data_IF_046792382680
#
_entry.id   IF_046792382680
#
_cell.length_a   1.000
_cell.length_b   1.000
_cell.length_c   1.000
_cell.angle_alpha   90.00
_cell.angle_beta   90.00
_cell.angle_gamma   90.00
#
_symmetry.space_group_name_H-M   'P 1'
#
loop_
_entity.id
_entity.type
_entity.pdbx_description
1 polymer ?
#
# COMPACT_ATOMS: atom_id res chain seq x y z
N UNK A 1 -3.15 2.23 26.90
CA UNK A 1 -3.65 0.60 27.44
C UNK A 1 -4.72 0.64 27.26
N UNK A 2 -5.85 1.44 27.24
CA UNK A 2 -7.21 1.05 27.81
C UNK A 2 -8.07 0.66 26.23
N UNK A 3 -7.33 1.43 24.92
CA UNK A 3 -7.59 0.52 23.73
C UNK A 3 -6.91 -0.59 23.22
N UNK A 4 -5.85 -0.91 24.02
CA UNK A 4 -4.74 -2.15 23.56
C UNK A 4 -5.34 -3.51 23.96
N UNK A 5 -6.03 -2.87 25.59
CA UNK A 5 -6.93 -4.36 26.35
C UNK A 5 -5.41 -5.25 26.79
N UNK A 6 -4.23 -4.58 27.04
CA UNK A 6 -3.47 -4.96 27.60
C UNK A 6 -2.69 -4.49 28.84
N UNK A 7 -2.12 -4.66 29.71
CA UNK A 7 -1.00 -3.67 30.37
C UNK A 7 0.79 -3.59 29.60
N UNK A 8 1.37 -2.50 29.69
CA UNK A 8 2.28 -1.94 29.45
C UNK A 8 3.34 -3.34 29.80
N UNK A 9 3.65 -3.96 31.04
CA UNK A 9 4.28 -5.34 31.70
C UNK A 9 4.09 -6.49 31.11
N UNK A 10 2.35 -6.56 30.50
CA UNK A 10 2.24 -7.33 29.60
C UNK A 10 2.63 -7.84 28.47
N UNK A 11 2.98 -6.74 27.85
CA UNK A 11 2.93 -6.34 26.67
C UNK A 11 4.55 -6.33 26.36
N UNK A 12 5.41 -6.09 27.77
CA UNK A 12 6.82 -5.95 27.80
C UNK A 12 6.98 -7.49 27.79
N UNK A 13 6.42 -8.56 28.86
CA UNK A 13 6.69 -9.72 28.87
C UNK A 13 6.45 -10.70 27.48
N UNK A 14 6.10 -10.06 26.57
CA UNK A 14 5.73 -10.77 25.37
C UNK A 14 6.73 -9.82 24.04
N UNK A 15 7.75 -9.42 24.82
CA UNK A 15 9.22 -8.74 23.89
C UNK A 15 8.41 -7.55 23.14
N UNK A 16 7.47 -7.12 23.33
CA UNK A 16 6.87 -6.00 23.05
C UNK A 16 6.99 -4.60 23.57
N UNK A 17 8.53 -3.75 23.12
CA UNK A 17 8.75 -2.51 23.72
C UNK A 17 8.05 -1.67 23.13
N UNK A 18 7.15 -1.34 22.12
CA UNK A 18 7.12 -0.34 21.54
C UNK A 18 7.93 0.06 20.39
N UNK A 19 9.29 -0.16 19.83
CA UNK A 19 10.12 -0.34 19.23
C UNK A 19 9.88 -0.45 17.06
N UNK A 20 9.88 0.31 16.80
CA UNK A 20 10.19 0.43 15.07
C UNK A 20 10.02 -1.23 14.35
N UNK A 21 8.83 -1.75 13.89
CA UNK A 21 8.70 -2.97 13.40
C UNK A 21 8.47 -4.00 14.18
N UNK A 22 8.08 -3.71 15.71
CA UNK A 22 7.69 -4.49 16.19
C UNK A 22 5.80 -4.33 16.50
N UNK A 23 5.65 -6.11 16.47
CA UNK A 23 3.86 -6.14 16.61
C UNK A 23 3.79 -7.29 17.70
N UNK A 24 2.54 -7.14 17.82
CA UNK A 24 1.92 -8.41 18.70
C UNK A 24 -0.07 -8.51 18.92
N UNK A 25 0.19 -9.28 18.56
CA UNK A 25 -1.57 -9.80 18.01
C UNK A 25 -2.27 -10.50 19.23
N UNK A 26 -3.21 -9.37 19.53
CA UNK A 26 -4.24 -9.69 20.56
C UNK A 26 -5.52 -10.12 20.64
N UNK A 27 -6.15 -11.29 20.42
CA UNK A 27 -7.24 -12.23 20.39
C UNK A 27 -7.88 -11.19 21.40
N UNK A 28 -9.57 -10.81 20.98
CA UNK A 28 -10.27 -10.37 22.17
C UNK A 28 -11.48 -11.07 22.25
N UNK A 29 -11.86 -11.44 23.85
CA UNK A 29 -13.16 -12.28 23.72
C UNK A 29 -14.44 -11.74 22.87
N UNK A 30 -14.17 -10.39 21.90
CA UNK A 30 -15.64 -10.10 21.31
C UNK A 30 -15.51 -10.66 20.16
N UNK A 31 -14.58 -11.34 19.34
CA UNK A 31 -14.26 -12.01 18.26
C UNK A 31 -13.49 -10.76 17.39
N UNK A 32 -13.32 -9.83 18.03
CA UNK A 32 -12.25 -8.12 17.64
C UNK A 32 -10.32 -8.91 17.55
N UNK A 33 -9.55 -8.27 17.16
CA UNK A 33 -8.45 -8.81 16.76
C UNK A 33 -7.81 -7.25 16.86
N UNK A 34 -6.73 -6.87 18.07
CA UNK A 34 -6.07 -5.66 18.29
C UNK A 34 -4.69 -6.07 17.78
N UNK A 35 -4.00 -5.49 16.60
CA UNK A 35 -2.76 -5.29 16.46
C UNK A 35 -1.70 -4.58 17.16
N UNK A 36 -1.04 -4.59 17.84
CA UNK A 36 -0.05 -2.86 18.44
C UNK A 36 0.80 -3.93 17.66
N UNK A 37 1.03 -2.18 17.07
CA UNK A 37 2.57 -1.98 16.43
C UNK A 37 2.74 -1.02 16.90
N UNK A 38 4.92 -1.16 16.91
CA UNK A 38 5.67 -0.30 17.79
C UNK A 38 5.90 1.02 16.63
N UNK A 39 5.85 2.06 17.01
CA UNK A 39 6.49 3.18 16.30
C UNK A 39 7.78 4.22 16.86
N UNK A 40 8.09 3.71 17.64
CA UNK A 40 9.14 4.50 18.57
C UNK A 40 8.71 5.58 19.53
N UNK A 41 9.30 6.61 19.90
CA UNK A 41 9.11 7.36 20.73
C UNK A 41 8.64 8.55 20.08
N UNK A 42 9.15 8.93 19.14
CA UNK A 42 9.06 9.83 18.12
C UNK A 42 9.35 9.44 16.95
N UNK A 43 8.27 9.29 16.42
CA UNK A 43 7.88 8.66 14.65
C UNK A 43 7.97 9.44 13.67
N UNK A 44 8.64 9.06 13.01
CA UNK A 44 8.91 9.76 11.72
C UNK A 44 7.96 9.78 10.81
N UNK A 45 6.95 9.76 9.74
CA UNK A 45 6.37 9.67 8.41
C UNK A 45 6.63 8.70 8.16
N UNK A 46 8.05 7.75 7.84
CA UNK A 46 8.39 7.04 7.41
C UNK A 46 8.62 5.58 8.95
N UNK A 47 8.16 5.83 9.91
CA UNK A 47 8.34 5.06 10.92
C UNK A 47 6.76 4.97 10.95
N UNK A 48 5.87 5.62 10.78
CA UNK A 48 4.41 5.43 10.53
C UNK A 48 3.88 4.71 9.42
N UNK A 49 4.80 4.77 8.02
CA UNK A 49 4.34 3.72 7.13
C UNK A 49 4.83 2.35 7.40
N UNK A 50 6.15 2.67 7.77
CA UNK A 50 6.15 0.79 8.41
C UNK A 50 5.64 -0.13 9.41
N UNK A 51 5.09 1.16 10.10
CA UNK A 51 3.74 0.59 11.41
C UNK A 51 2.89 -0.10 11.12
N UNK A 52 2.58 1.17 9.83
CA UNK A 52 0.99 0.71 9.15
C UNK A 52 0.72 -0.79 8.19
N UNK A 53 2.31 -0.92 7.25
CA UNK A 53 2.53 -1.94 6.95
C UNK A 53 2.75 -3.47 7.24
N UNK A 54 3.68 -3.05 9.05
CA UNK A 54 3.18 -4.18 9.69
C UNK A 54 1.91 -4.46 10.05
N UNK A 55 1.12 -3.92 10.83
CA UNK A 55 0.13 -3.53 10.93
C UNK A 55 -0.79 -4.78 9.71
N UNK A 56 -1.09 -4.26 8.64
CA UNK A 56 -1.31 -4.79 7.25
C UNK A 56 -1.40 -6.27 6.75
N UNK A 57 0.22 -6.55 7.07
CA UNK A 57 0.59 -8.03 7.44
C UNK A 57 0.13 -9.06 8.18
N UNK A 58 -0.20 -8.37 9.10
CA UNK A 58 -0.50 -9.54 10.50
C UNK A 58 -2.35 -9.28 10.72
N UNK A 59 -3.08 -8.08 9.53
CA UNK A 59 -4.02 -8.35 9.96
C UNK A 59 -4.76 -9.25 8.21
N UNK A 60 -4.11 -9.71 7.38
CA UNK A 60 -4.26 -10.38 5.87
C UNK A 60 -5.15 -11.71 5.99
N UNK A 61 -6.00 -11.95 7.27
CA UNK A 61 -6.68 -12.57 7.50
C UNK A 61 -7.99 -12.05 7.70
N UNK A 62 -8.36 -10.39 7.86
CA UNK A 62 -9.14 -9.95 8.55
C UNK A 62 -9.74 -8.98 6.92
N UNK A 63 -10.61 -8.99 6.96
CA UNK A 63 -11.74 -8.45 5.61
C UNK A 63 -11.77 -6.83 5.94
N UNK A 64 -11.85 -6.15 7.13
CA UNK A 64 -12.03 -4.86 7.78
C UNK A 64 -10.76 -4.51 8.88
N UNK A 65 -10.10 -3.74 8.44
CA UNK A 65 -9.01 -3.03 9.13
C UNK A 65 -9.44 -1.53 9.59
N UNK A 66 -8.18 -1.06 10.52
CA UNK A 66 -8.69 -0.03 11.40
C UNK A 66 -7.39 0.22 11.73
N UNK A 67 -6.81 1.26 11.13
CA UNK A 67 -5.67 1.82 11.56
C UNK A 67 -5.41 3.21 12.58
N UNK A 68 -5.35 3.38 13.59
CA UNK A 68 -5.29 3.92 14.88
C UNK A 68 -3.71 4.49 14.89
N UNK A 69 -3.12 5.27 13.96
CA UNK A 69 -1.69 5.64 13.91
C UNK A 69 -1.25 7.09 13.66
N UNK A 70 -1.92 7.61 13.10
CA UNK A 70 -1.74 8.81 13.31
C UNK A 70 -1.96 9.78 14.52
N UNK A 71 -2.57 9.20 15.92
CA UNK A 71 -2.34 9.83 16.36
C UNK A 71 -1.10 9.45 17.60
N UNK A 72 -0.04 8.65 17.10
CA UNK A 72 0.95 8.67 17.46
C UNK A 72 2.04 9.82 16.47
N UNK A 73 1.88 10.49 15.19
CA UNK A 73 2.61 11.41 14.84
C UNK A 73 1.87 12.42 14.82
N UNK A 74 2.33 13.77 13.88
CA UNK A 74 1.84 15.16 14.05
C UNK A 74 0.53 15.07 13.33
N UNK A 75 -0.17 14.29 12.70
CA UNK A 75 -1.50 14.34 12.07
C UNK A 75 -1.44 14.97 11.39
N UNK A 76 -0.59 15.38 10.46
CA UNK A 76 -0.38 15.98 9.04
C UNK A 76 -0.53 15.26 8.18
N UNK A 77 -0.81 15.61 6.88
CA UNK A 77 -0.97 14.91 5.26
C UNK A 77 0.65 14.31 5.32
N UNK A 78 1.75 14.64 5.59
CA UNK A 78 2.73 13.64 5.13
C UNK A 78 2.45 12.34 5.80
N UNK A 79 2.51 12.25 7.31
CA UNK A 79 1.63 11.29 8.51
C UNK A 79 1.03 10.14 7.57
N UNK A 80 -0.63 11.02 7.21
CA UNK A 80 -1.38 10.90 6.41
C UNK A 80 -1.10 9.81 5.28
N UNK A 81 -0.34 10.31 4.36
CA UNK A 81 -0.09 9.59 3.55
C UNK A 81 1.05 8.65 3.30
N UNK A 82 2.26 8.96 4.18
CA UNK A 82 2.98 7.71 4.72
C UNK A 82 1.88 6.32 4.87
N UNK A 83 0.85 6.07 6.15
CA UNK A 83 0.65 5.04 6.58
C UNK A 83 -0.51 5.02 5.52
N UNK A 84 -1.23 5.46 4.73
CA UNK A 84 -1.86 4.69 3.77
C UNK A 84 -0.95 4.17 2.89
N UNK A 85 0.06 4.58 2.41
CA UNK A 85 0.94 4.06 1.35
C UNK A 85 1.42 2.78 2.09
N UNK A 86 1.57 2.90 3.25
CA UNK A 86 2.11 1.75 4.00
C UNK A 86 1.19 0.42 3.90
N UNK A 87 0.04 1.36 4.27
CA UNK A 87 -1.09 -0.09 4.35
C UNK A 87 -1.39 -0.31 2.94
N UNK A 88 -1.81 0.38 2.09
CA UNK A 88 -1.98 0.01 0.46
C UNK A 88 -1.31 -0.95 -0.06
N UNK A 89 0.44 -0.53 0.03
CA UNK A 89 1.45 -1.14 -0.59
C UNK A 89 2.11 -2.55 -0.01
N UNK A 90 1.49 -2.71 1.31
CA UNK A 90 1.71 -4.20 2.09
C UNK A 90 0.91 -5.10 1.84
N UNK A 91 -0.71 -4.65 1.54
CA UNK A 91 -1.69 -5.73 1.02
C UNK A 91 -1.64 -5.64 -0.54
N UNK A 92 -0.68 -5.05 -1.31
CA UNK A 92 -0.81 -5.60 -2.58
C UNK A 92 -0.46 -7.19 -2.83
N UNK A 93 -0.44 -7.84 -3.58
CA UNK A 93 -0.81 -9.40 -4.19
C UNK A 93 -0.95 -8.84 -5.70
N UNK A 94 0.15 -9.40 -6.45
CA UNK A 94 0.19 -9.85 -7.85
C UNK A 94 -1.15 -10.59 -8.39
N UNK A 95 -1.94 -9.94 -9.20
CA UNK A 95 -2.97 -11.06 -9.52
C UNK A 95 -2.55 -12.45 -10.30
N UNK A 96 -0.91 -12.26 -10.64
CA UNK A 96 -0.87 -13.21 -11.55
C UNK A 96 -1.41 -13.98 -12.60
N UNK A 97 -0.91 -15.02 -13.52
CA UNK A 97 -1.46 -15.68 -14.53
C UNK A 97 -1.43 -17.17 -13.65
N UNK A 98 -1.85 -17.56 -12.94
CA UNK A 98 -1.98 -18.84 -12.58
C UNK A 98 -3.90 -19.43 -12.55
N UNK A 99 -3.61 -21.04 -12.94
CA UNK A 99 -4.58 -21.73 -12.76
C UNK A 99 -5.55 -22.03 -11.72
N UNK A 100 -5.09 -21.07 -10.25
CA UNK A 100 -5.57 -21.43 -9.41
C UNK A 100 -6.13 -20.30 -8.59
N UNK A 101 -7.40 -20.29 -8.49
CA UNK A 101 -7.77 -18.66 -8.01
C UNK A 101 -7.21 -18.42 -6.44
N UNK A 102 -6.74 -17.33 -6.79
CA UNK A 102 -6.21 -16.59 -4.92
C UNK A 102 -7.52 -16.83 -4.20
N UNK A 103 -7.14 -17.86 -2.98
CA UNK A 103 -8.80 -18.05 -2.43
C UNK A 103 -8.33 -17.61 -1.09
N UNK A 104 -7.15 -16.68 -0.96
CA UNK A 104 -6.90 -16.12 -0.01
C UNK A 104 -7.86 -14.78 0.44
N UNK A 105 -8.49 -14.44 1.54
CA UNK A 105 -9.47 -13.43 1.93
C UNK A 105 -8.20 -11.85 1.80
N UNK A 106 -9.02 -11.07 1.14
CA UNK A 106 -8.15 -10.19 0.58
C UNK A 106 -9.01 -8.70 1.85
N UNK A 107 -8.57 -8.58 2.32
CA UNK A 107 -9.45 -7.01 2.88
C UNK A 107 -10.19 -6.06 2.24
N UNK A 108 -11.20 -5.99 2.35
CA UNK A 108 -12.57 -5.19 2.02
C UNK A 108 -12.20 -3.75 2.40
N UNK A 109 -11.93 -3.16 3.30
CA UNK A 109 -12.01 -2.08 4.08
C UNK A 109 -10.64 -1.48 4.43
N UNK A 110 -10.26 -0.42 4.58
CA UNK A 110 -9.02 0.28 5.30
C UNK A 110 -9.94 1.52 6.05
N UNK A 111 -9.89 1.65 7.05
CA UNK A 111 -10.26 3.11 7.98
C UNK A 111 -8.74 3.30 8.39
N UNK A 112 -9.04 4.66 8.19
CA UNK A 112 -7.91 5.09 9.44
C UNK A 112 -8.37 6.09 10.02
N UNK A 113 -8.39 6.00 11.00
CA UNK A 113 -8.98 7.33 12.62
C UNK A 113 -8.16 8.24 12.42
N UNK A 114 -8.59 9.38 12.05
CA UNK A 114 -8.62 10.70 12.29
C UNK A 114 -9.13 11.80 12.82
N UNK A 115 -7.99 13.34 13.22
CA UNK A 115 -9.13 14.52 13.64
C UNK A 115 -10.05 14.65 13.00
N UNK A 116 -10.02 14.58 11.23
CA UNK A 116 -10.76 15.10 10.62
C UNK A 116 -10.39 16.03 9.78
N UNK A 117 -9.12 16.77 9.97
CA UNK A 117 -8.54 17.83 9.32
C UNK A 117 -8.46 17.25 7.38
N UNK A 118 -8.26 18.65 7.07
CA UNK A 118 -8.15 18.65 5.76
C UNK A 118 -7.35 18.04 5.00
N UNK A 119 -6.54 18.39 5.96
CA UNK A 119 -4.52 18.54 5.66
C UNK A 119 -4.35 16.31 5.38
N UNK A 120 -5.21 16.20 6.22
CA UNK A 120 -5.06 14.42 6.03
C UNK A 120 -5.77 13.63 5.72
N UNK A 121 -7.02 14.20 5.34
CA UNK A 121 -7.90 13.91 4.39
C UNK A 121 -7.22 13.85 2.80
N UNK A 122 -5.84 15.13 2.72
CA UNK A 122 -5.67 15.43 1.48
C UNK A 122 -4.62 14.13 1.29
N UNK A 123 -3.74 14.07 2.59
CA UNK A 123 -2.77 13.39 2.68
C UNK A 123 -3.43 11.64 2.64
N UNK A 124 -4.26 10.96 2.57
CA UNK A 124 -4.88 9.61 2.43
C UNK A 124 -5.34 9.69 0.87
N UNK A 125 -5.66 10.49 0.48
CA UNK A 125 -5.99 11.18 -1.55
C UNK A 125 -4.66 10.78 -1.56
N UNK A 126 -3.83 11.60 -1.78
CA UNK A 126 -2.30 11.50 -1.68
C UNK A 126 -1.50 9.67 -2.06
N UNK A 127 -1.51 9.11 -0.79
CA UNK A 127 -1.20 7.90 -0.88
C UNK A 127 -2.30 6.97 -1.10
N UNK A 128 -3.44 7.33 -1.65
CA UNK A 128 -4.03 6.11 -2.65
C UNK A 128 -3.33 6.12 -4.35
N UNK A 129 -3.52 7.36 -4.44
CA UNK A 129 -3.29 7.63 -6.03
C UNK A 129 -1.43 7.48 -5.81
N UNK A 130 -0.20 7.33 -5.07
CA UNK A 130 0.52 6.47 -5.35
C UNK A 130 0.79 5.21 -5.36
N UNK A 131 -0.06 4.95 -4.13
CA UNK A 131 -0.02 3.58 -4.08
C UNK A 131 -0.79 2.47 -5.88
N UNK A 132 -1.77 3.38 -6.20
CA UNK A 132 -2.29 2.65 -7.52
C UNK A 132 -1.44 2.76 -8.35
N UNK A 133 -0.41 4.09 -8.79
CA UNK A 133 0.54 3.87 -9.90
C UNK A 133 1.87 2.87 -9.19
N UNK A 134 1.99 2.95 -7.91
CA UNK A 134 2.74 1.35 -7.73
C UNK A 134 2.65 0.35 -8.26
N UNK A 135 1.01 -0.10 -7.96
CA UNK A 135 0.23 -1.17 -8.31
C UNK A 135 0.72 -1.77 -9.61
N UNK A 136 0.42 -0.40 -10.21
CA UNK A 136 -0.05 -0.91 -11.84
C UNK A 136 1.72 -1.07 -12.37
N UNK A 137 2.54 0.22 -11.99
CA UNK A 137 4.52 -0.73 -11.98
C UNK A 137 4.30 -2.25 -11.62
N UNK A 138 4.03 -2.45 -10.38
CA UNK A 138 4.50 -3.91 -9.78
C UNK A 138 3.96 -4.91 -10.36
N UNK A 139 2.99 -4.36 -11.30
CA UNK A 139 1.55 -5.65 -12.33
C UNK A 139 2.37 -5.54 -13.77
N UNK A 140 2.75 -4.58 -13.92
CA UNK A 140 3.80 -4.41 -15.29
C UNK A 140 4.81 -5.23 -15.02
N UNK A 141 5.78 -5.11 -14.04
CA UNK A 141 7.21 -5.75 -13.75
C UNK A 141 7.10 -6.65 -13.38
N UNK A 142 5.90 -8.15 -12.89
CA UNK A 142 5.73 -8.79 -12.71
C UNK A 142 5.14 -9.83 -14.10
N UNK A 143 4.53 -8.98 -14.96
CA UNK A 143 3.77 -9.91 -15.86
C UNK A 143 5.09 -10.36 -16.80
N UNK A 144 4.97 -11.72 -16.94
CA UNK A 144 5.91 -12.36 -17.84
C UNK A 144 5.87 -11.51 -19.19
N UNK A 145 6.91 -11.34 -19.91
CA UNK A 145 7.21 -11.11 -21.21
C UNK A 145 6.63 -11.98 -22.67
N UNK A 146 5.96 -13.24 -22.27
CA UNK A 146 4.46 -13.93 -23.59
C UNK A 146 3.54 -13.17 -23.34
N UNK A 147 3.59 -12.41 -22.02
CA UNK A 147 2.16 -12.01 -21.52
C UNK A 147 2.59 -10.24 -21.70
N UNK A 148 2.94 -9.42 -22.01
CA UNK A 148 2.92 -8.15 -22.18
C UNK A 148 4.85 -7.70 -22.59
N UNK A 149 4.48 -7.37 -23.46
CA UNK A 149 5.64 -6.78 -24.70
C UNK A 149 5.04 -5.36 -25.15
N UNK A 150 5.71 -4.58 -25.86
CA UNK A 150 5.58 -3.07 -26.90
C UNK A 150 4.11 -3.06 -26.72
N UNK A 151 3.93 -3.92 -27.74
CA UNK A 151 1.99 -3.66 -27.83
C UNK A 151 1.49 -4.10 -27.02
N UNK A 152 1.48 -4.72 -25.89
CA UNK A 152 0.50 -5.12 -24.70
C UNK A 152 0.46 -3.58 -24.29
N UNK A 153 1.94 -2.87 -24.35
CA UNK A 153 2.14 -1.63 -23.16
C UNK A 153 2.01 -0.52 -23.86
N UNK A 154 1.58 -0.37 -25.49
CA UNK A 154 0.71 0.53 -25.99
C UNK A 154 -0.75 0.43 -25.77
N UNK A 155 -1.32 -0.59 -25.69
CA UNK A 155 -2.69 -0.73 -25.42
C UNK A 155 -3.19 -0.28 -23.79
N UNK A 156 -2.16 -0.57 -23.09
CA UNK A 156 -2.36 -0.07 -21.40
C UNK A 156 -2.19 1.08 -21.16
N UNK A 157 -1.37 1.66 -22.44
CA UNK A 157 -1.11 3.06 -21.52
C UNK A 157 -2.40 3.98 -22.30
N UNK A 158 -2.72 3.44 -23.70
CA UNK A 158 -3.91 4.58 -24.57
C UNK A 158 -5.06 4.07 -23.79
N UNK A 159 -5.44 3.15 -22.85
CA UNK A 159 -6.51 2.70 -22.29
C UNK A 159 -6.20 3.48 -21.11
N UNK A 160 -5.27 3.89 -20.73
CA UNK A 160 -5.43 4.91 -19.17
C UNK A 160 -5.55 6.14 -19.60
N UNK A 161 -5.33 7.06 -20.72
CA UNK A 161 -5.08 7.97 -20.99
C UNK A 161 -6.43 9.22 -20.81
N UNK A 162 -7.67 8.34 -21.16
CA UNK A 162 -8.94 8.97 -21.32
C UNK A 162 -9.41 9.33 -19.92
N UNK A 163 -8.73 8.14 -18.77
CA UNK A 163 -8.64 8.05 -17.83
C UNK A 163 -8.38 8.57 -16.61
N UNK A 164 -7.01 9.42 -17.05
CA UNK A 164 -5.98 10.52 -16.28
C UNK A 164 -5.76 11.43 -17.17
N UNK A 165 -5.81 11.79 -18.08
CA UNK A 165 -6.25 12.98 -18.81
C UNK A 165 -4.90 13.71 -19.27
N UNK A 166 -4.09 12.47 -20.09
CA UNK A 166 -3.03 12.75 -20.62
C UNK A 166 -2.98 12.15 -22.09
N UNK A 167 -2.14 12.79 -23.18
CA UNK A 167 -2.75 12.26 -24.46
C UNK A 167 -1.21 11.56 -24.67
N UNK A 168 -1.19 10.40 -25.65
CA UNK A 168 -0.49 9.26 -26.37
C UNK A 168 -0.36 9.55 -27.49
N UNK A 169 1.23 9.04 -27.40
CA UNK A 169 1.44 9.24 -29.17
C UNK A 169 2.29 7.94 -29.03
N UNK A 170 1.82 7.02 -30.50
CA UNK A 170 2.49 5.90 -30.68
C UNK A 170 3.50 5.92 -31.78
N UNK A 171 4.85 5.14 -31.80
CA UNK A 171 5.34 5.27 -33.20
C UNK A 171 5.99 4.00 -33.76
N UNK A 172 5.45 3.38 -34.61
CA UNK A 172 5.75 1.90 -35.08
C UNK A 172 7.12 1.83 -35.33
N UNK A 173 7.82 0.85 -36.07
CA UNK A 173 8.36 0.41 -36.33
C UNK A 173 9.09 1.46 -37.60
N UNK A 174 8.52 1.61 -38.61
CA UNK A 174 8.86 2.45 -39.47
C UNK A 174 8.72 4.35 -39.45
N UNK A 175 7.85 4.38 -38.40
CA UNK A 175 8.02 5.67 -37.53
C UNK A 175 9.30 5.81 -37.00
N UNK A 176 10.52 4.67 -36.26
CA UNK A 176 11.01 4.52 -35.47
C UNK A 176 12.24 4.67 -36.33
N UNK A 177 12.36 3.73 -37.82
CA UNK A 177 13.26 4.04 -38.22
C UNK A 177 13.35 5.35 -39.58
N UNK A 178 12.38 5.93 -40.03
CA UNK A 178 12.39 7.63 -40.35
C UNK A 178 13.01 8.37 -39.28
N UNK A 179 12.77 7.88 -38.14
CA UNK A 179 13.31 9.71 -37.23
C UNK A 179 14.56 8.61 -36.70
N UNK A 180 15.50 7.47 -37.67
CA UNK A 180 16.60 7.55 -37.60
C UNK A 180 16.83 6.56 -35.58
N UNK A 181 16.06 6.10 -35.03
CA UNK A 181 16.42 5.86 -34.14
C UNK A 181 16.37 4.10 -34.49
N UNK A 182 17.51 4.07 -34.36
CA UNK A 182 18.23 2.17 -34.82
C UNK A 182 18.57 1.97 -33.73
N UNK A 183 18.51 2.71 -32.82
CA UNK A 183 19.23 2.10 -31.38
C UNK A 183 17.73 1.06 -30.53
N UNK A 184 16.61 1.30 -30.99
CA UNK A 184 15.34 0.92 -30.85
C UNK A 184 15.11 -0.15 -31.79
N UNK A 185 15.35 -0.26 -33.12
CA UNK A 185 14.75 -1.03 -34.16
C UNK A 185 15.95 -2.45 -33.53
N UNK A 186 16.82 -2.49 -33.07
CA UNK A 186 17.56 -3.46 -32.80
C UNK A 186 18.95 -3.56 -33.69
#
# INVERSE_FOLDING_TARGET
PRTVGMSRRDLERQGFAGEVGQSVVIPRRDGATVIAVGVGERPSSGDLRDAAAVAVRNAQRHQDVTLDLLSAGSSNSADARAVTEGALLAAYRYPGITAKPDTQPRFASLTIVTSGAAAVERGVREGVVRSRATYLARDLANTPPAHLNARDLEVIVTDLAPTHGFDVEVFDENDLEEMGCGGLLG
#
